data_IF_141370361438
#
_entry.id   IF_141370361438
#
_cell.length_a   1.000
_cell.length_b   1.000
_cell.length_c   1.000
_cell.angle_alpha   90.00
_cell.angle_beta   90.00
_cell.angle_gamma   90.00
#
_symmetry.space_group_name_H-M   'P 1'
#
loop_
_entity.id
_entity.type
_entity.pdbx_description
1 polymer ?
#
# COMPACT_ATOMS: atom_id res chain seq x y z
N UNK A 1 12.97 -39.36 -8.52
CA UNK A 1 12.70 -38.45 -7.28
C UNK A 1 11.23 -37.76 -7.55
N UNK A 2 10.57 -37.72 -6.16
CA UNK A 2 9.51 -37.41 -6.09
C UNK A 2 9.00 -35.86 -5.68
N UNK A 3 8.70 -35.55 -6.51
CA UNK A 3 9.02 -33.35 -6.08
C UNK A 3 7.69 -33.06 -6.06
N UNK A 4 6.83 -31.93 -5.54
CA UNK A 4 5.92 -31.53 -5.26
C UNK A 4 5.84 -30.39 -5.36
N UNK A 5 4.44 -29.51 -6.03
CA UNK A 5 4.55 -27.97 -6.38
C UNK A 5 3.30 -27.41 -5.60
N UNK A 6 3.66 -26.31 -4.90
CA UNK A 6 2.31 -25.68 -4.33
C UNK A 6 2.22 -24.66 -5.05
N UNK A 7 0.97 -24.20 -5.06
CA UNK A 7 0.60 -22.73 -5.71
C UNK A 7 -0.07 -22.26 -5.04
N UNK A 8 0.01 -21.03 -4.64
CA UNK A 8 -0.32 -19.89 -4.27
C UNK A 8 -0.77 -18.94 -4.31
N UNK A 9 -2.35 -18.06 -4.41
CA UNK A 9 -2.88 -17.17 -5.23
C UNK A 9 -2.55 -15.91 -3.54
N UNK A 10 -2.31 -14.74 -4.58
CA UNK A 10 -2.72 -13.67 -3.62
C UNK A 10 -3.19 -12.38 -4.91
N UNK A 11 -3.90 -11.69 -3.76
CA UNK A 11 -4.87 -10.43 -4.10
C UNK A 11 -5.78 -9.57 -3.21
N UNK A 12 -6.11 -8.79 -3.51
CA UNK A 12 -6.43 -7.55 -2.65
C UNK A 12 -7.76 -7.81 -3.17
N UNK A 13 -8.49 -7.48 -2.02
CA UNK A 13 -10.09 -6.74 -1.64
C UNK A 13 -10.41 -5.60 -2.71
N UNK A 14 -11.38 -4.90 -2.61
CA UNK A 14 -11.61 -3.18 -3.01
C UNK A 14 -11.22 -2.41 -1.90
N UNK A 15 -11.89 -3.38 -1.16
CA UNK A 15 -11.77 -2.56 0.60
C UNK A 15 -9.58 -2.41 1.23
N UNK A 16 -9.33 -3.12 0.11
CA UNK A 16 -7.40 -3.04 -0.09
C UNK A 16 -6.94 -4.54 1.23
N UNK A 17 -7.54 -5.56 1.49
CA UNK A 17 -7.67 -6.59 2.65
C UNK A 17 -6.61 -7.56 1.65
N UNK A 18 -6.05 -8.38 2.09
CA UNK A 18 -5.05 -8.90 1.27
C UNK A 18 -5.67 -10.38 1.54
N UNK A 19 -5.99 -11.43 0.57
CA UNK A 19 -6.37 -12.68 0.59
C UNK A 19 -5.34 -13.45 -0.07
N UNK A 20 -5.22 -14.64 0.68
CA UNK A 20 -4.02 -15.68 0.39
C UNK A 20 -4.67 -16.83 0.16
N UNK A 21 -4.85 -17.42 -0.87
CA UNK A 21 -5.62 -18.95 -1.17
C UNK A 21 -4.65 -20.26 -1.80
N UNK A 22 -4.62 -21.48 -1.22
CA UNK A 22 -3.77 -22.07 -1.71
C UNK A 22 -4.40 -22.91 -2.99
N UNK A 23 -3.97 -22.67 -3.62
CA UNK A 23 -4.82 -22.96 -5.24
C UNK A 23 -4.72 -24.79 -5.22
N UNK A 24 -3.22 -24.75 -5.17
CA UNK A 24 -3.17 -26.68 -5.27
C UNK A 24 -2.25 -26.70 -4.80
N UNK A 25 -1.75 -28.00 -3.58
CA UNK A 25 -0.50 -28.86 -3.52
C UNK A 25 -0.25 -30.10 -3.88
N UNK A 26 0.23 -30.31 -5.29
CA UNK A 26 0.42 -31.47 -5.78
C UNK A 26 1.90 -32.18 -6.20
N UNK A 27 1.43 -33.50 -6.25
CA UNK A 27 3.00 -34.27 -7.26
C UNK A 27 3.08 -33.88 -8.32
N UNK A 28 4.45 -33.20 -8.68
CA UNK A 28 4.89 -33.49 -9.96
C UNK A 28 6.21 -34.17 -10.45
N UNK A 29 5.71 -35.14 -11.26
CA UNK A 29 6.67 -36.29 -12.04
C UNK A 29 7.71 -35.63 -12.32
N UNK A 30 8.99 -36.48 -12.23
CA UNK A 30 10.51 -36.91 -12.52
C UNK A 30 10.50 -36.78 -14.24
N UNK A 31 10.79 -35.71 -15.12
CA UNK A 31 12.22 -34.81 -14.55
C UNK A 31 11.36 -33.61 -13.97
N UNK A 32 11.76 -32.49 -13.23
CA UNK A 32 11.31 -31.25 -12.65
C UNK A 32 11.71 -30.35 -13.57
N UNK A 33 11.48 -30.35 -15.24
CA UNK A 33 12.13 -29.50 -15.60
C UNK A 33 11.43 -28.21 -15.96
N UNK A 34 11.56 -27.35 -16.19
CA UNK A 34 11.30 -25.51 -16.15
C UNK A 34 10.04 -25.47 -16.95
N UNK A 35 9.91 -26.73 -18.44
CA UNK A 35 9.03 -26.56 -19.51
C UNK A 35 8.11 -27.60 -18.33
N UNK A 36 8.32 -28.68 -17.88
CA UNK A 36 7.38 -29.38 -16.96
C UNK A 36 6.24 -28.58 -16.19
N UNK A 37 7.23 -27.52 -15.53
CA UNK A 37 6.62 -26.75 -14.15
C UNK A 37 5.62 -25.92 -14.70
N UNK A 38 6.61 -24.92 -15.72
CA UNK A 38 5.45 -24.28 -16.26
C UNK A 38 4.12 -24.72 -17.10
N UNK A 39 4.40 -26.10 -17.89
CA UNK A 39 3.30 -26.46 -18.08
C UNK A 39 1.94 -26.99 -16.72
N UNK A 40 2.51 -27.48 -16.20
CA UNK A 40 1.63 -27.81 -14.91
C UNK A 40 1.04 -26.31 -14.57
N UNK A 41 1.48 -25.15 -14.10
CA UNK A 41 1.03 -24.28 -13.48
C UNK A 41 -0.11 -23.61 -14.41
N UNK A 42 0.88 -23.84 -15.94
CA UNK A 42 -0.79 -22.96 -16.86
C UNK A 42 -1.96 -23.87 -16.93
N UNK A 43 -1.72 -25.28 -16.97
CA UNK A 43 -3.08 -26.01 -16.83
C UNK A 43 -3.47 -25.43 -15.57
N UNK A 44 -3.04 -25.55 -14.36
CA UNK A 44 -3.89 -25.15 -13.06
C UNK A 44 -4.63 -23.65 -13.27
N UNK A 45 -3.65 -22.59 -13.45
CA UNK A 45 -4.43 -21.42 -13.96
C UNK A 45 -5.31 -21.58 -14.68
N UNK A 46 -5.32 -21.80 -16.08
CA UNK A 46 -6.66 -22.42 -16.42
C UNK A 46 -7.83 -23.30 -15.85
N UNK A 47 -7.28 -23.98 -15.20
CA UNK A 47 -8.39 -24.78 -14.43
C UNK A 47 -9.58 -24.11 -13.75
N UNK A 48 -8.55 -23.25 -13.28
CA UNK A 48 -9.37 -22.17 -12.46
C UNK A 48 -9.67 -20.69 -12.91
N UNK A 49 -9.41 -20.51 -14.30
CA UNK A 49 -10.14 -19.42 -15.13
C UNK A 49 -9.15 -18.20 -14.71
N UNK A 50 -8.06 -18.46 -14.40
CA UNK A 50 -7.17 -17.21 -13.49
C UNK A 50 -5.37 -16.88 -14.93
N UNK A 51 -5.58 -17.50 -15.97
CA UNK A 51 -4.64 -17.16 -16.90
C UNK A 51 -4.44 -15.67 -17.15
N UNK A 52 -5.48 -14.78 -17.58
CA UNK A 52 -5.09 -13.54 -17.70
C UNK A 52 -5.52 -12.88 -16.63
N UNK A 53 -5.55 -13.43 -15.36
CA UNK A 53 -5.53 -12.58 -14.07
C UNK A 53 -4.61 -12.08 -12.95
N UNK A 54 -3.17 -13.32 -13.64
CA UNK A 54 -1.68 -13.45 -13.00
C UNK A 54 -0.97 -12.31 -13.88
N UNK A 55 -0.73 -11.43 -12.32
CA UNK A 55 -0.16 -10.24 -13.10
C UNK A 55 1.45 -10.87 -12.71
N UNK A 56 1.86 -11.21 -11.73
CA UNK A 56 2.92 -11.75 -11.40
C UNK A 56 3.13 -13.36 -10.62
N UNK A 57 4.76 -13.76 -10.67
CA UNK A 57 4.40 -14.81 -9.82
C UNK A 57 5.81 -14.88 -9.14
N UNK A 58 5.91 -14.93 -7.76
CA UNK A 58 6.82 -15.66 -7.13
C UNK A 58 7.40 -16.55 -6.73
N UNK A 59 8.36 -17.25 -7.21
CA UNK A 59 9.06 -18.95 -6.57
C UNK A 59 10.32 -19.01 -6.00
N UNK A 60 10.89 -20.00 -5.68
CA UNK A 60 11.97 -20.34 -4.90
C UNK A 60 12.86 -19.96 -6.18
N UNK A 61 14.48 -19.84 -5.65
CA UNK A 61 15.92 -19.32 -6.43
C UNK A 61 16.16 -20.83 -7.42
N UNK A 62 15.66 -21.98 -7.25
CA UNK A 62 15.82 -23.63 -7.86
C UNK A 62 15.86 -23.06 -9.81
N UNK A 63 16.88 -23.78 -9.98
CA UNK A 63 17.53 -23.51 -11.31
C UNK A 63 15.99 -23.34 -12.31
N UNK A 64 15.40 -24.70 -12.22
CA UNK A 64 14.10 -24.83 -13.18
C UNK A 64 13.28 -23.82 -12.63
N UNK A 65 12.94 -23.45 -11.85
CA UNK A 65 11.95 -22.23 -11.41
C UNK A 65 12.44 -21.00 -11.99
N UNK A 66 13.61 -20.57 -11.63
CA UNK A 66 13.96 -19.31 -12.18
C UNK A 66 13.86 -19.43 -14.15
N UNK A 67 14.16 -20.17 -14.23
CA UNK A 67 14.10 -21.03 -15.81
C UNK A 67 12.44 -20.80 -16.57
N UNK A 68 11.82 -21.18 -15.76
CA UNK A 68 10.60 -21.36 -16.12
C UNK A 68 9.89 -19.92 -16.14
N UNK A 69 10.16 -18.79 -14.72
CA UNK A 69 9.58 -17.68 -14.82
C UNK A 69 10.31 -16.87 -15.30
N UNK A 70 11.28 -17.11 -16.30
CA UNK A 70 12.66 -16.37 -16.35
C UNK A 70 11.74 -14.82 -17.92
N UNK A 71 11.90 -13.65 -16.72
CA UNK A 71 11.76 -12.14 -17.62
C UNK A 71 10.07 -12.21 -18.10
N UNK A 72 9.36 -11.53 -17.02
CA UNK A 72 8.17 -10.22 -17.45
C UNK A 72 8.78 -9.24 -17.12
N UNK A 73 8.52 -8.03 -18.28
CA UNK A 73 9.10 -6.41 -18.17
C UNK A 73 8.14 -6.44 -16.88
N UNK A 74 7.19 -6.45 -15.92
CA UNK A 74 6.55 -6.50 -14.62
C UNK A 74 7.35 -6.22 -13.85
N UNK A 75 8.24 -7.18 -13.61
CA UNK A 75 8.99 -7.93 -12.69
C UNK A 75 10.12 -6.70 -12.47
N UNK A 76 10.63 -6.20 -13.68
CA UNK A 76 11.76 -5.52 -13.73
C UNK A 76 11.13 -3.89 -13.30
N UNK A 77 10.16 -3.73 -13.58
CA UNK A 77 9.26 -2.46 -12.83
C UNK A 77 9.19 -2.19 -11.70
N UNK A 78 8.66 -3.26 -11.55
CA UNK A 78 8.37 -3.37 -9.42
C UNK A 78 9.30 -3.41 -8.41
N UNK A 79 10.97 -3.99 -9.24
CA UNK A 79 12.10 -4.12 -8.92
C UNK A 79 12.91 -2.71 -8.58
N UNK A 80 12.83 -1.86 -9.63
CA UNK A 80 12.72 -0.59 -9.47
C UNK A 80 12.04 0.51 -8.68
N UNK A 81 10.99 0.20 -8.98
CA UNK A 81 9.94 0.66 -7.31
C UNK A 81 10.12 0.49 -6.17
N UNK A 82 10.34 -0.68 -5.58
CA UNK A 82 11.15 -0.75 -4.49
C UNK A 82 12.35 -0.40 -4.24
N UNK A 83 13.55 -0.41 -5.14
CA UNK A 83 14.58 0.67 -4.77
C UNK A 83 14.86 1.91 -4.89
N UNK A 84 13.63 2.45 -5.04
CA UNK A 84 13.38 3.74 -5.40
C UNK A 84 13.24 4.04 -4.04
N UNK A 85 11.92 3.58 -3.10
CA UNK A 85 11.79 3.96 -1.96
C UNK A 85 12.40 2.99 -0.51
N UNK A 86 13.64 2.22 -0.90
CA UNK A 86 14.01 1.83 0.26
C UNK A 86 15.82 2.10 0.04
N UNK A 87 16.05 2.42 -0.57
CA UNK A 87 17.29 3.15 -1.09
C UNK A 87 17.77 4.55 -0.77
N UNK A 88 16.66 4.98 -1.36
CA UNK A 88 17.11 6.68 -0.84
C UNK A 88 16.14 7.47 0.39
N UNK A 89 16.66 7.54 0.83
CA UNK A 89 16.06 8.06 2.72
C UNK A 89 15.32 9.13 2.29
N UNK A 90 15.56 9.97 1.53
CA UNK A 90 14.48 11.28 0.86
C UNK A 90 13.29 10.75 0.62
N UNK A 91 13.22 9.90 -0.06
CA UNK A 91 11.76 9.55 -1.11
C UNK A 91 11.30 8.23 0.08
N UNK A 92 11.94 8.09 0.77
CA UNK A 92 10.90 7.15 2.36
C UNK A 92 10.41 8.09 3.01
N UNK A 93 11.23 9.51 3.71
CA UNK A 93 10.59 11.00 4.21
C UNK A 93 9.64 11.43 3.48
N UNK A 94 9.45 11.64 1.91
CA UNK A 94 8.50 11.57 1.36
C UNK A 94 7.16 11.10 1.42
N UNK A 95 7.49 9.60 1.72
CA UNK A 95 6.50 8.53 1.39
C UNK A 95 5.86 8.64 2.79
N UNK A 96 6.36 8.86 4.52
CA UNK A 96 5.83 9.16 5.27
C UNK A 96 4.81 10.21 5.65
N UNK A 97 5.33 11.47 5.11
CA UNK A 97 4.75 12.93 4.72
C UNK A 97 3.36 12.51 4.39
N UNK A 98 3.38 12.00 3.03
CA UNK A 98 2.25 11.81 2.20
C UNK A 98 1.17 10.65 2.91
N UNK A 99 1.61 9.78 3.88
CA UNK A 99 1.09 9.11 4.62
C UNK A 99 -0.10 9.79 5.72
N UNK A 100 1.46 11.03 6.36
CA UNK A 100 0.97 12.41 7.38
C UNK A 100 -0.34 12.76 6.59
N UNK A 101 -0.17 13.04 5.69
CA UNK A 101 -1.47 14.79 4.91
C UNK A 101 -2.35 13.10 4.85
N UNK A 102 -2.05 12.39 4.18
CA UNK A 102 -3.74 11.71 3.79
C UNK A 102 -4.34 11.57 4.94
N UNK A 103 -3.34 10.99 6.29
CA UNK A 103 -4.39 10.79 7.50
C UNK A 103 -4.92 12.08 7.81
N UNK A 104 -4.31 13.25 8.10
CA UNK A 104 -4.44 14.41 8.65
C UNK A 104 -6.17 14.61 7.82
N UNK A 105 -5.96 14.35 6.17
CA UNK A 105 -7.16 14.77 5.30
C UNK A 105 -8.71 13.87 5.45
N UNK A 106 -8.05 12.94 5.51
CA UNK A 106 -9.04 11.58 6.35
C UNK A 106 -9.78 12.02 7.46
N UNK A 107 -9.05 12.74 8.89
CA UNK A 107 -9.55 12.89 10.09
C UNK A 107 -10.16 14.56 9.63
N UNK A 108 -9.73 15.27 8.93
CA UNK A 108 -10.54 16.70 8.91
C UNK A 108 -12.08 16.37 8.41
N UNK A 109 -11.78 15.58 7.13
CA UNK A 109 -12.89 15.11 6.53
C UNK A 109 -14.07 14.18 7.62
N UNK A 110 -13.55 13.59 8.27
CA UNK A 110 -14.66 13.40 9.56
C UNK A 110 -15.30 14.18 10.39
N UNK A 111 -14.38 14.99 10.58
CA UNK A 111 -14.71 16.45 11.72
C UNK A 111 -15.76 17.10 11.06
N UNK A 112 -15.71 17.43 9.58
CA UNK A 112 -16.53 17.78 8.62
C UNK A 112 -17.80 17.47 8.38
N UNK A 113 -17.65 16.16 8.65
CA UNK A 113 -19.15 15.40 7.99
C UNK A 113 -19.83 15.37 9.52
N UNK A 114 -19.02 15.08 10.71
CA UNK A 114 -19.59 15.16 11.69
C UNK A 114 -20.46 16.29 12.13
N UNK A 115 -19.59 17.76 12.03
CA UNK A 115 -20.33 18.83 12.28
C UNK A 115 -21.62 19.06 11.38
N UNK A 116 -21.79 18.43 9.94
CA UNK A 116 -22.99 18.84 9.37
C UNK A 116 -23.60 17.80 9.56
N UNK A 117 -23.67 16.28 10.14
CA UNK A 117 -24.66 15.57 10.96
C UNK A 117 -25.06 16.60 12.35
N UNK A 118 -24.19 17.45 12.91
CA UNK A 118 -24.61 17.50 14.32
C UNK A 118 -25.60 19.08 13.75
N UNK A 119 -25.41 19.94 13.09
CA UNK A 119 -26.46 20.84 12.45
C UNK A 119 -27.09 20.15 11.93
N UNK A 120 -27.39 19.24 10.90
CA UNK A 120 -28.62 18.79 10.30
C UNK A 120 -29.77 18.26 11.54
N UNK A 121 -28.63 17.72 12.72
CA UNK A 121 -29.84 16.73 13.50
C UNK A 121 -30.36 18.13 14.44
N UNK A 122 -29.78 19.26 14.59
CA UNK A 122 -29.98 20.68 14.76
C UNK A 122 -30.91 21.57 14.47
N UNK A 123 -31.25 21.05 13.08
CA UNK A 123 -31.86 22.10 12.28
C UNK A 123 -33.68 21.78 12.53
N UNK A 124 -33.85 20.46 13.47
CA UNK A 124 -35.56 20.48 13.63
C UNK A 124 -35.89 21.45 14.96
N UNK A 125 -35.02 22.58 15.45
CA UNK A 125 -35.61 22.79 16.79
C UNK A 125 -35.76 24.83 16.74
N UNK A 126 -36.78 25.00 15.94
CA UNK A 126 -36.41 26.43 15.78
C UNK A 126 -35.97 27.37 17.25
N UNK A 127 -35.58 28.38 16.94
CA UNK A 127 -35.54 29.76 17.10
C UNK A 127 -36.28 29.83 19.27
N UNK A 128 -34.07 30.49 19.52
CA UNK A 128 -34.36 31.71 20.63
C UNK A 128 -32.84 32.35 20.34
N UNK A 129 -33.55 34.02 19.75
CA UNK A 129 -32.21 34.68 20.05
C UNK A 129 -31.50 34.47 21.55
N UNK A 130 -30.64 35.39 21.38
CA UNK A 130 -29.93 36.83 22.07
C UNK A 130 -28.36 37.32 22.28
N UNK A 131 -27.89 38.33 21.28
CA UNK A 131 -27.27 39.01 21.89
C UNK A 131 -25.56 38.86 21.79
N UNK A 132 -24.90 39.72 21.40
CA UNK A 132 -23.53 40.30 20.89
C UNK A 132 -23.06 40.10 22.47
N UNK A 133 -21.78 40.05 22.37
CA UNK A 133 -20.58 40.88 23.27
C UNK A 133 -19.41 40.09 23.08
N UNK A 134 -18.65 41.25 22.27
CA UNK A 134 -17.10 41.06 21.79
C UNK A 134 -16.37 41.11 23.39
N UNK A 135 -15.92 40.34 23.46
CA UNK A 135 -14.11 40.48 24.65
C UNK A 135 -12.97 39.78 23.94
N UNK A 136 -12.36 41.25 23.27
CA UNK A 136 -10.70 40.69 22.95
C UNK A 136 -9.69 40.37 24.31
N UNK A 137 -9.10 39.02 24.03
CA UNK A 137 -8.30 38.84 24.66
C UNK A 137 -7.18 37.45 24.30
N UNK A 138 -6.19 38.57 24.19
CA UNK A 138 -4.71 38.04 23.53
C UNK A 138 -4.16 36.75 23.56
N UNK A 139 -3.87 36.03 21.85
CA UNK A 139 -3.60 34.83 21.51
C UNK A 139 -2.10 35.35 21.47
N UNK A 140 -1.30 34.80 22.03
CA UNK A 140 0.32 34.69 21.87
C UNK A 140 0.65 33.33 22.28
N UNK A 141 0.01 32.37 23.73
CA UNK A 141 0.44 31.26 23.69
C UNK A 141 -0.15 29.87 23.12
N UNK A 142 -1.07 30.11 21.70
CA UNK A 142 -1.17 29.04 21.06
C UNK A 142 -0.61 28.11 20.61
N UNK A 143 0.69 28.85 19.92
CA UNK A 143 1.02 28.55 18.65
C UNK A 143 2.56 26.66 19.29
N UNK A 144 2.41 26.96 20.72
CA UNK A 144 3.82 25.82 21.05
C UNK A 144 2.93 24.61 21.46
N UNK A 145 1.58 25.24 21.75
CA UNK A 145 1.13 23.82 22.46
C UNK A 145 -0.02 22.99 21.04
N UNK A 146 0.01 23.62 19.83
CA UNK A 146 -0.52 23.19 18.34
C UNK A 146 0.61 22.55 18.12
N UNK A 147 1.74 22.73 17.74
CA UNK A 147 2.82 22.06 17.16
C UNK A 147 3.09 20.60 17.92
N UNK A 148 3.20 20.84 19.25
CA UNK A 148 3.33 19.90 20.43
C UNK A 148 2.42 18.61 19.73
N UNK A 149 0.98 19.23 19.87
CA UNK A 149 -0.02 17.99 19.96
C UNK A 149 0.01 17.83 18.49
N UNK A 150 0.26 18.25 17.59
CA UNK A 150 0.11 17.65 15.93
C UNK A 150 1.60 16.49 16.27
N UNK A 151 2.52 16.81 16.89
CA UNK A 151 3.69 16.10 17.24
C UNK A 151 3.26 14.29 17.80
N UNK A 152 2.45 14.65 18.65
CA UNK A 152 1.79 13.29 19.36
C UNK A 152 0.90 12.56 18.76
N UNK A 153 0.04 13.52 17.46
CA UNK A 153 -0.62 13.00 16.93
C UNK A 153 -0.32 12.07 16.02
N UNK A 154 1.19 12.74 15.25
CA UNK A 154 1.84 12.17 14.40
C UNK A 154 2.21 11.04 14.60
N UNK A 155 2.71 10.69 16.07
CA UNK A 155 3.38 9.71 17.20
C UNK A 155 2.43 8.56 16.87
N UNK A 156 1.38 8.44 16.92
CA UNK A 156 0.28 7.96 17.28
C UNK A 156 0.40 7.09 15.75
N UNK A 157 -0.01 7.93 14.34
CA UNK A 157 0.04 7.75 13.28
C UNK A 157 1.27 6.18 13.02
N UNK A 158 0.73 4.52 12.79
CA UNK A 158 1.69 3.75 12.60
C UNK A 158 1.86 4.12 10.71
N UNK A 159 3.04 4.46 10.72
CA UNK A 159 3.47 4.75 9.40
C UNK A 159 4.36 3.72 9.19
N UNK A 160 3.93 2.95 7.92
CA UNK A 160 4.31 1.69 7.28
C UNK A 160 5.34 2.26 6.56
N UNK A 161 6.67 1.56 6.97
CA UNK A 161 7.67 2.18 5.85
C UNK A 161 8.13 1.03 4.90
N UNK A 162 8.46 1.39 3.61
CA UNK A 162 8.72 -0.18 2.69
C UNK A 162 9.78 -0.85 3.04
N UNK A 163 9.35 -2.32 2.53
CA UNK A 163 10.18 -3.75 2.66
C UNK A 163 11.14 -3.56 0.94
N UNK A 164 12.49 -4.25 1.49
CA UNK A 164 13.28 -4.68 0.82
C UNK A 164 12.94 -5.73 0.33
N UNK A 165 12.97 -6.21 -1.29
CA UNK A 165 13.22 -7.32 -1.45
C UNK A 165 14.82 -7.77 -1.78
N UNK A 166 14.88 -9.00 -0.54
CA UNK A 166 16.10 -9.65 -0.26
C UNK A 166 16.41 -11.17 -1.36
N UNK A 167 17.34 -11.15 -2.22
CA UNK A 167 17.13 -12.21 -3.06
C UNK A 167 17.37 -13.61 -2.26
N UNK A 168 18.26 -13.62 -1.31
CA UNK A 168 18.80 -14.44 -0.64
C UNK A 168 17.87 -15.25 0.48
N UNK A 169 16.33 -14.00 1.42
CA UNK A 169 15.32 -14.51 2.23
C UNK A 169 14.44 -14.93 1.55
N UNK A 170 13.71 -15.77 1.64
CA UNK A 170 12.62 -16.83 1.06
C UNK A 170 11.30 -15.62 1.19
N UNK A 171 10.39 -15.56 0.30
CA UNK A 171 9.05 -14.51 0.18
C UNK A 171 9.49 -12.87 0.57
N UNK A 172 10.53 -12.62 0.44
CA UNK A 172 11.13 -10.64 0.68
C UNK A 172 10.36 -10.41 -0.80
N UNK A 173 10.54 -10.74 -1.75
CA UNK A 173 9.45 -10.15 -2.68
C UNK A 173 7.89 -9.80 -2.40
N UNK A 174 7.68 -11.09 -2.35
CA UNK A 174 6.39 -11.09 -1.68
C UNK A 174 5.92 -9.81 -0.69
N UNK A 175 6.35 -9.89 0.71
CA UNK A 175 6.40 -9.09 1.14
C UNK A 175 6.21 -7.77 0.85
N UNK A 176 7.77 -7.52 -0.66
CA UNK A 176 7.99 -5.96 -0.48
C UNK A 176 6.51 -5.80 -1.44
N UNK A 177 6.49 -6.78 -2.48
CA UNK A 177 4.89 -6.22 -2.97
C UNK A 177 4.11 -6.01 -2.00
N UNK A 178 3.47 -6.58 -1.36
CA UNK A 178 2.47 -6.91 -0.05
C UNK A 178 2.68 -5.57 0.35
N UNK A 179 4.14 -4.42 1.00
CA UNK A 179 4.01 -3.17 1.24
C UNK A 179 3.48 -2.31 0.49
N UNK A 180 4.02 -2.67 -0.94
CA UNK A 180 3.76 -1.05 -1.72
C UNK A 180 2.27 -1.13 -1.89
N UNK A 181 1.90 -2.35 -2.27
CA UNK A 181 0.25 -2.40 -1.95
C UNK A 181 -0.55 -1.71 -0.93
N UNK A 182 -0.24 -2.06 0.18
CA UNK A 182 -0.51 -0.92 1.23
C UNK A 182 -0.20 0.58 1.23
N UNK A 183 0.77 0.91 0.75
CA UNK A 183 1.71 2.68 0.54
C UNK A 183 0.75 2.84 -0.86
N UNK A 184 0.28 2.17 -1.65
CA UNK A 184 -0.82 2.45 -2.70
C UNK A 184 -1.09 3.83 -2.37
N UNK A 185 -1.92 4.18 -1.84
CA UNK A 185 -2.26 5.86 -1.59
C UNK A 185 -1.66 6.67 -1.53
N UNK A 186 -0.66 6.80 -0.32
CA UNK A 186 0.59 7.37 -0.25
C UNK A 186 1.70 7.53 -1.66
N UNK A 187 1.97 6.30 -2.42
CA UNK A 187 2.49 6.80 -3.41
C UNK A 187 1.64 6.90 -4.57
N UNK A 188 0.06 7.15 -5.26
CA UNK A 188 -0.05 7.62 -5.93
C UNK A 188 -0.32 9.41 -5.45
N UNK A 189 -0.53 9.29 -4.54
CA UNK A 189 -0.61 11.05 -3.63
C UNK A 189 0.65 12.06 -4.39
N UNK A 190 2.06 11.04 -4.14
CA UNK A 190 3.33 11.60 -4.35
C UNK A 190 3.54 11.67 -5.97
N UNK A 191 2.75 10.76 -6.66
CA UNK A 191 2.91 11.07 -7.93
C UNK A 191 2.28 12.11 -8.44
N UNK A 192 1.01 12.73 -7.99
CA UNK A 192 0.39 13.97 -7.93
C UNK A 192 0.88 15.31 -7.59
N UNK A 193 1.78 15.04 -6.64
CA UNK A 193 2.15 16.14 -6.17
C UNK A 193 4.05 16.27 -6.66
N UNK A 194 4.26 15.21 -6.92
CA UNK A 194 5.77 15.29 -7.56
C UNK A 194 6.22 16.50 -8.23
N UNK A 195 5.53 16.50 -9.33
CA UNK A 195 5.01 16.95 -10.50
C UNK A 195 4.83 19.02 -10.20
N UNK A 196 3.48 19.27 -9.30
CA UNK A 196 3.51 20.38 -8.93
C UNK A 196 4.68 21.12 -7.93
N UNK A 197 5.25 20.11 -7.26
CA UNK A 197 6.76 21.25 -6.83
C UNK A 197 7.86 21.63 -7.37
N UNK A 198 7.70 20.82 -8.53
CA UNK A 198 8.53 21.04 -9.74
C UNK A 198 8.29 23.01 -10.65
N UNK A 199 6.99 23.04 -10.29
CA UNK A 199 6.44 24.24 -11.27
C UNK A 199 6.96 25.60 -10.18
N UNK A 200 6.78 24.95 -8.94
CA UNK A 200 6.42 26.12 -7.79
C UNK A 200 8.03 26.70 -7.50
N UNK A 201 8.50 25.83 -7.77
CA UNK A 201 10.53 26.07 -7.97
C UNK A 201 11.08 26.74 -8.82
N UNK A 202 10.24 27.49 -9.98
CA UNK A 202 10.88 27.58 -10.92
C UNK A 202 10.68 28.99 -11.49
#
# INVERSE_FOLDING_TARGET
>A
KIGFIGITCHWLTPKFETIDILLCCEKIPYPHTSQAILSFISTKLKEFDLEQKVIFAVSDNGANMIRAFKDSEKISQFKKLIKFFTTSVKQSEHLDQAQITIAKNKNSEIQENDLIRFIDDNSEQEDVNITDKTDETDNKDGVENEEANELIEISKLKLLRNISDVRTRWNSSYYSWQRLLELREAIEWLATTLPLQRENNA
#
